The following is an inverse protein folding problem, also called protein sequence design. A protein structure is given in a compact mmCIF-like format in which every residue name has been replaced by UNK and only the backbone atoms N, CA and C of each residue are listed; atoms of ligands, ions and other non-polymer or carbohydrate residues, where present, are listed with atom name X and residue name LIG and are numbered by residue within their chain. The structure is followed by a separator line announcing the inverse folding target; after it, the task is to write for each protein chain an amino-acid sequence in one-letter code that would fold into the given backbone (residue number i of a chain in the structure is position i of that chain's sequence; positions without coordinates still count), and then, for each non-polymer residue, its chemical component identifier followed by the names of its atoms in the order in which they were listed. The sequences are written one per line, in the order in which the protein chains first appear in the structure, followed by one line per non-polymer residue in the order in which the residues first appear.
data_IF_182615903217
#
_entry.id   IF_182615903217
#
_cell.length_a   1.000
_cell.length_b   1.000
_cell.length_c   1.000
_cell.angle_alpha   90.00
_cell.angle_beta   90.00
_cell.angle_gamma   90.00
#
_symmetry.space_group_name_H-M   'P 1'
#
loop_
_entity.id
_entity.type
_entity.pdbx_description
1 polymer ?
#
# COMPACT_ATOMS: atom_id res chain seq x y z
N UNK A 1 11.73 7.09 5.46
CA UNK A 1 11.45 5.82 4.76
C UNK A 1 10.99 5.05 6.54
N UNK A 2 10.22 4.51 6.27
CA UNK A 2 10.01 3.50 7.32
C UNK A 2 10.30 1.88 7.03
N UNK A 3 10.83 1.23 7.41
CA UNK A 3 11.20 -0.01 7.16
C UNK A 3 10.47 -0.85 8.57
N UNK A 4 9.31 -1.77 8.53
CA UNK A 4 9.14 -2.76 10.11
C UNK A 4 9.89 -3.82 9.89
N UNK A 5 10.57 -4.23 8.65
CA UNK A 5 11.49 -5.46 9.08
C UNK A 5 10.39 -6.64 7.91
N UNK A 6 9.38 -6.12 7.51
CA UNK A 6 8.56 -6.95 6.42
C UNK A 6 8.26 -5.89 5.16
N UNK A 7 8.20 -5.02 5.55
CA UNK A 7 7.47 -3.89 4.89
C UNK A 7 8.26 -2.70 4.98
N UNK A 8 8.55 -1.89 3.66
CA UNK A 8 8.86 -0.48 3.60
C UNK A 8 7.92 0.90 3.53
N UNK A 9 7.91 1.42 3.61
CA UNK A 9 6.69 2.90 3.25
C UNK A 9 7.74 4.15 3.11
N UNK A 10 7.56 4.62 2.19
CA UNK A 10 7.86 6.30 1.59
C UNK A 10 6.86 6.98 0.93
N UNK A 11 7.12 8.37 0.70
CA UNK A 11 6.44 8.87 0.38
C UNK A 11 7.28 9.05 -1.20
N UNK A 12 6.68 8.97 -2.44
CA UNK A 12 7.24 9.25 -3.70
C UNK A 12 6.80 10.69 -4.44
N UNK A 13 7.80 11.16 -4.71
CA UNK A 13 7.38 12.60 -5.39
C UNK A 13 6.39 13.63 -4.65
N UNK A 14 5.91 13.63 -3.35
CA UNK A 14 5.12 14.14 -2.55
C UNK A 14 3.71 13.48 -3.15
N UNK A 15 3.81 12.69 -3.71
CA UNK A 15 2.00 12.27 -4.27
C UNK A 15 1.60 11.16 -4.08
N UNK A 16 2.36 10.07 -3.76
CA UNK A 16 1.94 8.76 -3.27
C UNK A 16 3.00 8.15 -2.40
N UNK A 17 1.96 7.05 -1.81
CA UNK A 17 2.68 6.11 -1.02
C UNK A 17 3.54 5.32 -1.81
N UNK A 18 4.19 4.54 -1.71
CA UNK A 18 5.59 3.72 -2.21
C UNK A 18 5.65 2.57 -0.79
N UNK A 19 5.21 1.25 -1.06
CA UNK A 19 5.33 0.06 0.18
C UNK A 19 5.28 -0.84 -0.72
N UNK A 20 6.74 -1.43 -0.40
CA UNK A 20 7.43 -3.04 -0.85
C UNK A 20 7.39 -4.11 0.41
N UNK A 21 6.95 -5.00 0.11
CA UNK A 21 6.40 -5.54 0.80
C UNK A 21 7.83 -7.02 0.43
N UNK A 22 8.67 -7.32 0.98
CA UNK A 22 9.71 -7.90 1.01
C UNK A 22 10.03 -9.58 1.42
N UNK A 23 9.08 -9.58 2.61
CA UNK A 23 9.27 -10.37 3.41
C UNK A 23 8.67 -11.61 2.93
N UNK A 24 8.83 -12.92 3.49
CA UNK A 24 8.60 -14.15 2.92
C UNK A 24 7.43 -14.83 3.75
N UNK A 25 7.96 -14.30 5.36
CA UNK A 25 6.83 -14.88 6.01
C UNK A 25 5.81 -14.57 6.24
N UNK A 26 4.44 -14.67 6.80
CA UNK A 26 3.09 -14.36 7.27
C UNK A 26 3.01 -13.16 7.81
N UNK A 27 2.45 -12.31 7.22
CA UNK A 27 2.13 -10.88 7.84
C UNK A 27 0.84 -11.08 9.03
N UNK A 28 1.23 -10.44 9.95
CA UNK A 28 0.36 -10.85 11.17
C UNK A 28 0.10 -9.48 11.80
N UNK A 29 -1.18 -10.04 12.68
CA UNK A 29 -1.87 -8.53 12.68
C UNK A 29 -1.02 -7.51 13.47
N UNK A 30 -0.16 -8.00 14.38
CA UNK A 30 0.77 -7.16 15.05
C UNK A 30 1.92 -6.36 13.77
N UNK A 31 1.95 -6.75 12.70
CA UNK A 31 2.39 -5.60 11.45
C UNK A 31 1.70 -5.01 11.35
N UNK A 32 0.61 -4.50 11.64
CA UNK A 32 -0.28 -3.75 10.86
C UNK A 32 -0.20 -2.09 11.56
N UNK A 33 0.30 -1.92 12.84
CA UNK A 33 0.16 -1.14 13.51
C UNK A 33 1.50 -0.19 13.23
N UNK A 34 2.78 -0.63 12.92
CA UNK A 34 3.78 0.73 12.07
C UNK A 34 3.13 0.64 10.83
N UNK A 35 2.27 0.43 10.11
CA UNK A 35 1.99 0.67 8.99
C UNK A 35 0.97 1.69 9.49
N UNK A 36 0.27 1.54 10.17
CA UNK A 36 -1.33 2.42 10.49
C UNK A 36 -0.89 3.34 10.88
N UNK A 37 0.26 3.65 12.07
CA UNK A 37 1.07 4.95 12.41
C UNK A 37 1.73 5.69 11.41
N UNK A 38 2.32 4.95 10.43
CA UNK A 38 3.32 6.27 9.56
C UNK A 38 2.20 6.40 8.30
N UNK A 39 0.89 6.33 8.37
CA UNK A 39 -0.01 6.49 7.66
C UNK A 39 -0.81 7.63 8.19
N UNK A 40 -0.94 7.46 9.57
CA UNK A 40 -1.58 8.25 10.74
C UNK A 40 -0.92 10.05 10.56
N UNK A 41 0.50 9.72 10.09
CA UNK A 41 1.21 11.27 9.75
C UNK A 41 0.04 12.43 8.56
N UNK A 42 -0.18 11.23 7.82
CA UNK A 42 -1.15 12.18 7.09
C UNK A 42 -2.80 12.74 7.02
N UNK A 43 -3.02 13.48 6.73
CA UNK A 43 -4.10 14.50 7.15
C UNK A 43 -5.30 13.59 6.57
N UNK A 44 -4.91 12.93 5.15
CA UNK A 44 -6.19 12.55 3.91
C UNK A 44 -5.58 10.85 3.47
N UNK A 45 -6.67 10.59 3.15
CA UNK A 45 -6.43 9.17 2.17
C UNK A 45 -5.61 8.94 1.72
N UNK A 46 -4.32 8.28 1.46
CA UNK A 46 -3.20 8.59 0.31
C UNK A 46 -3.54 7.73 -0.65
N UNK A 47 -3.14 7.77 -1.79
CA UNK A 47 -2.56 6.94 -3.65
C UNK A 47 -1.37 5.93 -2.84
N UNK A 48 -1.54 4.71 -3.01
CA UNK A 48 -0.77 3.93 -2.95
C UNK A 48 -0.09 3.35 -3.55
N UNK A 49 1.19 2.91 -4.27
CA UNK A 49 1.55 1.97 -5.49
C UNK A 49 2.39 0.80 -4.45
N UNK A 50 1.79 -0.46 -4.75
CA UNK A 50 2.50 -1.45 -3.86
C UNK A 50 3.23 -2.57 -4.76
N UNK A 51 4.34 -2.71 -4.06
CA UNK A 51 5.07 -3.99 -4.43
C UNK A 51 5.41 -4.93 -3.58
N UNK A 52 5.61 -6.41 -5.17
CA UNK A 52 5.62 -7.53 -4.03
C UNK A 52 6.98 -7.69 -3.99
N UNK A 53 8.09 -8.04 -3.32
CA UNK A 53 9.11 -8.88 -3.47
C UNK A 53 9.45 -9.92 -2.87
N UNK A 54 8.95 -10.48 -1.65
CA UNK A 54 8.85 -11.59 -1.05
C UNK A 54 7.50 -12.46 -1.67
N UNK A 55 7.15 -13.66 -0.88
CA UNK A 55 6.16 -14.84 -1.23
C UNK A 55 5.65 -14.15 0.23
N UNK A 56 5.03 -13.93 0.82
CA UNK A 56 4.31 -13.40 2.15
C UNK A 56 2.95 -14.11 1.93
N UNK A 57 2.29 -14.72 2.55
CA UNK A 57 1.12 -14.92 3.26
C UNK A 57 0.17 -14.24 3.59
N UNK A 58 -0.71 -14.19 3.80
CA UNK A 58 -2.07 -13.19 5.09
C UNK A 58 -3.39 -13.71 5.08
N UNK A 59 -3.20 -14.19 6.89
CA UNK A 59 -4.49 -14.83 7.24
C UNK A 59 -6.07 -14.24 6.85
N UNK A 60 -7.43 -14.59 7.14
CA UNK A 60 -8.49 -14.19 7.06
C UNK A 60 -8.62 -12.95 8.24
N UNK A 61 -7.91 -13.51 9.52
CA UNK A 61 -7.96 -12.26 10.46
C UNK A 61 -7.19 -11.25 9.94
N UNK A 62 -6.02 -11.16 9.29
CA UNK A 62 -5.13 -9.90 9.25
C UNK A 62 -6.21 -9.11 8.43
N UNK A 63 -6.74 -9.91 7.44
CA UNK A 63 -7.38 -9.67 5.87
C UNK A 63 -8.60 -8.42 6.45
N UNK A 64 -9.43 -9.07 7.36
CA UNK A 64 -10.78 -8.32 8.50
C UNK A 64 -10.05 -7.32 9.04
N UNK A 65 -8.68 -7.32 9.76
CA UNK A 65 -8.39 -6.15 10.18
C UNK A 65 -7.62 -4.89 9.25
N UNK A 66 -6.47 -5.78 8.22
CA UNK A 66 -6.51 -4.29 7.12
C UNK A 66 -7.69 -4.22 6.46
N UNK A 67 -8.79 -4.51 6.15
CA UNK A 67 -10.04 -3.77 5.96
C UNK A 67 -10.43 -2.88 6.78
N UNK A 68 -10.50 -2.93 8.22
CA UNK A 68 -10.93 -1.97 8.74
C UNK A 68 -9.83 -0.55 9.23
N UNK A 69 -8.99 -0.56 8.72
CA UNK A 69 -7.92 0.17 9.06
C UNK A 69 -7.42 0.66 7.50
N UNK A 70 -7.62 0.16 6.99
CA UNK A 70 -6.77 0.87 5.46
C UNK A 70 -7.87 1.33 4.40
N UNK A 71 -9.23 1.53 5.08
CA UNK A 71 -10.47 1.63 4.00
C UNK A 71 -10.29 3.41 4.30
N UNK A 72 -9.95 3.96 5.09
CA UNK A 72 -9.88 5.34 5.61
C UNK A 72 -8.38 6.05 5.49
N UNK A 73 -7.17 5.24 5.47
CA UNK A 73 -6.30 5.79 4.85
C UNK A 73 -5.69 5.54 3.46
N UNK A 74 -6.39 5.07 2.99
CA UNK A 74 -5.91 4.93 1.41
C UNK A 74 -6.88 4.74 0.63
N UNK A 75 -6.62 5.20 -0.87
CA UNK A 75 -7.41 6.10 -1.14
C UNK A 75 -7.75 5.94 -3.07
N UNK A 76 -6.41 5.28 -3.41
CA UNK A 76 -6.75 3.87 -4.31
C UNK A 76 -5.04 3.29 -4.08
N UNK A 77 -5.63 1.74 -4.45
CA UNK A 77 -3.79 1.61 -5.06
C UNK A 77 -3.74 0.78 -6.18
N UNK A 78 -2.83 0.60 -6.54
CA UNK A 78 -1.60 0.39 -7.52
C UNK A 78 -0.93 -0.97 -7.27
N UNK A 79 -1.00 -2.19 -7.64
CA UNK A 79 -0.07 -3.08 -7.29
C UNK A 79 0.43 -3.41 -9.16
N UNK A 80 1.81 -3.28 -8.42
CA UNK A 80 2.61 -3.50 -9.79
C UNK A 80 2.79 -5.34 -9.54
N UNK A 81 2.92 -6.17 -10.41
CA UNK A 81 2.76 -7.70 -10.28
C UNK A 81 3.99 -7.96 -11.29
N UNK A 82 4.66 -9.27 -10.67
CA UNK A 82 5.67 -10.05 -11.34
C UNK A 82 5.65 -11.14 -12.03
N UNK A 83 3.70 -11.59 -11.74
CA UNK A 83 3.68 -12.70 -12.43
C UNK A 83 1.98 -13.02 -11.86
N UNK A 84 1.23 -13.94 -12.65
CA UNK A 84 0.38 -14.36 -12.10
C UNK A 84 -0.20 -14.71 -10.92
N UNK A 85 0.92 -15.12 -10.08
CA UNK A 85 0.47 -15.58 -8.24
C UNK A 85 0.20 -14.35 -8.20
N UNK A 86 0.92 -13.08 -8.10
CA UNK A 86 0.44 -11.89 -7.53
C UNK A 86 -0.73 -11.35 -8.62
N UNK A 87 -0.92 -11.42 -9.14
CA UNK A 87 -2.33 -10.99 -10.48
C UNK A 87 -3.20 -11.34 -9.15
N UNK A 88 -3.28 -12.62 -8.88
CA UNK A 88 -4.36 -13.70 -8.22
C UNK A 88 -4.46 -12.81 -6.70
N UNK A 89 -2.95 -12.56 -5.85
CA UNK A 89 -3.30 -12.02 -4.93
C UNK A 89 -3.74 -10.47 -4.82
N UNK A 90 -3.51 -9.43 -5.60
CA UNK A 90 -4.57 -8.23 -5.98
C UNK A 90 -5.69 -8.80 -6.34
N UNK A 91 -6.24 -9.73 -7.52
CA UNK A 91 -7.78 -9.95 -6.95
C UNK A 91 -8.60 -10.69 -5.65
N UNK A 92 -7.40 -10.93 -4.60
CA UNK A 92 -8.36 -11.50 -3.24
C UNK A 92 -7.98 -9.76 -2.74
N UNK A 93 -6.75 -9.22 -2.45
CA UNK A 93 -7.06 -7.99 -1.85
C UNK A 93 -7.88 -6.96 -2.45
N UNK A 94 -8.31 -6.91 -3.82
CA UNK A 94 -9.48 -6.36 -4.24
C UNK A 94 -10.88 -6.22 -3.74
N UNK A 95 -10.96 -7.55 -4.30
CA UNK A 95 -12.08 -8.45 -3.18
C UNK A 95 -12.31 -8.13 -1.64
N UNK A 96 -11.93 -8.12 -0.82
CA UNK A 96 -11.10 -8.29 0.54
C UNK A 96 -10.94 -7.25 1.70
N UNK A 97 -9.59 -6.87 1.14
CA UNK A 97 -9.35 -6.16 2.80
C UNK A 97 -8.88 -4.63 1.87
N UNK A 98 -8.77 -4.96 0.18
CA UNK A 98 -9.36 -3.31 -0.08
C UNK A 98 -10.65 -3.30 -1.00
N UNK A 99 -11.74 -3.85 -1.08
CA UNK A 99 -12.94 -3.89 -1.26
C UNK A 99 -13.65 -2.58 -1.31
N UNK A 100 -13.02 -1.43 -0.54
CA UNK A 100 -13.86 -0.49 -0.51
C UNK A 100 -12.96 0.84 -1.15
N UNK A 101 -12.17 0.82 -1.99
CA UNK A 101 -11.45 1.73 -2.68
C UNK A 101 -11.20 1.01 -4.48
N UNK A 102 -10.74 2.12 -5.20
CA UNK A 102 -10.05 1.52 -6.44
C UNK A 102 -9.26 0.41 -6.45
N UNK A 103 -8.89 -0.47 -6.60
CA UNK A 103 -7.54 -1.28 -7.09
C UNK A 103 -7.13 -1.56 -8.28
N UNK A 104 -6.07 -1.64 -8.59
CA UNK A 104 -5.60 -2.18 -10.15
C UNK A 104 -4.40 -2.64 -10.01
N UNK A 105 -4.48 -3.91 -11.33
CA UNK A 105 -2.96 -4.63 -11.49
C UNK A 105 -2.10 -4.05 -12.76
N UNK A 106 -0.43 -3.74 -12.75
CA UNK A 106 0.17 -3.69 -13.75
C UNK A 106 1.35 -4.03 -13.91
N UNK A 107 1.54 -4.57 -15.11
CA UNK A 107 2.79 -5.12 -15.16
C UNK A 107 4.13 -4.48 -15.41
N UNK A 108 3.56 -2.70 -15.42
CA UNK A 108 4.96 -1.61 -15.94
C UNK A 108 4.78 -0.75 -14.75
N UNK A 109 5.83 -0.31 -14.28
CA UNK A 109 5.56 0.87 -13.22
C UNK A 109 4.79 2.34 -14.07
N UNK A 110 5.35 2.63 -15.05
CA UNK A 110 4.89 3.97 -15.63
C UNK A 110 3.67 3.55 -15.53
N UNK A 111 2.94 3.15 -15.68
CA UNK A 111 1.25 2.05 -16.59
C UNK A 111 0.93 2.84 -14.93
N UNK A 112 1.32 2.03 -13.87
CA UNK A 112 0.47 2.28 -13.00
C UNK A 112 0.82 3.33 -11.99
N UNK A 113 1.66 4.55 -12.35
CA UNK A 113 1.96 6.10 -11.77
C UNK A 113 1.24 6.42 -12.25
N UNK A 114 0.79 6.20 -13.93
CA UNK A 114 0.01 7.25 -14.86
C UNK A 114 -1.32 6.91 -14.18
N UNK A 115 -2.20 6.03 -13.73
CA UNK A 115 -3.28 5.53 -13.29
C UNK A 115 -3.42 6.36 -11.81
N UNK A 116 -2.15 5.69 -11.13
CA UNK A 116 -2.56 6.70 -9.68
C UNK A 116 -2.54 8.16 -9.78
N UNK A 117 -1.88 8.68 -10.58
CA UNK A 117 -1.73 9.76 -10.81
C UNK A 117 -3.18 10.61 -10.59
N UNK A 118 -4.23 10.45 -11.27
CA UNK A 118 -5.70 10.68 -11.13
C UNK A 118 -6.37 11.00 -10.14
N UNK A 119 -5.51 9.65 -8.85
CA UNK A 119 -6.04 10.38 -7.67
C UNK A 119 -5.20 11.13 -6.59
N UNK A 120 -4.37 11.99 -7.51
CA UNK A 120 -3.40 12.46 -6.78
C UNK A 120 -4.49 13.82 -5.86
N UNK A 121 -3.77 14.41 -5.10
CA UNK A 121 -4.17 15.87 -4.47
C UNK A 121 -3.44 16.85 -5.31
N UNK A 122 -4.34 17.96 -5.28
CA UNK A 122 -3.59 18.90 -5.96
C UNK A 122 -2.33 20.04 -5.53
N UNK A 123 -2.65 19.77 -4.04
CA UNK A 123 -1.98 20.05 -3.18
C UNK A 123 -0.70 18.48 -2.56
N UNK A 124 0.52 18.69 -2.97
CA UNK A 124 1.65 17.70 -2.53
C UNK A 124 1.69 17.49 -1.17
N UNK A 125 1.65 15.61 -1.08
CA UNK A 125 1.45 15.57 0.76
C UNK A 125 3.11 15.71 1.01
N UNK A 126 3.34 16.23 2.53
CA UNK A 126 4.40 16.13 3.11
C UNK A 126 5.30 15.10 2.59
N UNK A 127 6.87 15.73 2.87
CA UNK A 127 8.26 14.47 2.51
C UNK A 127 7.96 13.99 3.54
N UNK A 128 8.51 12.74 3.46
CA UNK A 128 9.17 11.80 4.58
C UNK A 128 9.84 12.28 5.68
N UNK A 129 10.66 13.73 5.07
CA UNK A 129 11.52 13.87 6.05
C UNK A 129 10.98 15.60 6.85
N UNK A 130 10.46 15.96 6.14
CA UNK A 130 9.02 16.88 6.95
C UNK A 130 8.39 16.04 7.93
N UNK A 131 7.95 15.23 7.72
CA UNK A 131 6.99 14.36 8.62
C UNK A 131 7.81 13.68 9.92
N UNK A 132 8.92 13.37 9.89
CA UNK A 132 10.15 12.88 10.68
C UNK A 132 10.81 14.01 11.78
N UNK A 133 10.69 14.99 11.14
CA UNK A 133 10.90 16.28 12.16
C UNK A 133 10.22 16.50 13.56
#
# INVERSE_FOLDING_TARGET
MLDTGKVTLCIEDGHYLHAVIYTNDELEEQDIKPVTDYLDRFNSPLPALIERKGRYAISIPVQIALLRQTKSRLKAVAFIERDHKDVIMTRIAASTYFRDIPVKSFFDREEAIDWLSQHYYQTPLLSDAQNSA
#
